data_IF_934081015064
#
_entry.id   IF_934081015064
#
_cell.length_a   1.000
_cell.length_b   1.000
_cell.length_c   1.000
_cell.angle_alpha   90.00
_cell.angle_beta   90.00
_cell.angle_gamma   90.00
#
_symmetry.space_group_name_H-M   'P 1'
#
loop_
_entity.id
_entity.type
_entity.pdbx_description
1 polymer ?
#
# COMPACT_ATOMS: atom_id res chain seq x y z
N UNK A 1 4.43 -9.49 22.23
CA UNK A 1 3.11 -9.52 21.36
C UNK A 1 4.11 -9.06 20.01
N UNK A 2 4.29 -9.49 19.02
CA UNK A 2 5.06 -9.13 18.28
C UNK A 2 4.37 -8.43 17.25
N UNK A 3 3.59 -7.51 17.37
CA UNK A 3 3.13 -6.59 16.54
C UNK A 3 3.62 -6.59 15.49
N UNK A 4 3.24 -7.20 14.21
CA UNK A 4 4.04 -6.50 12.79
C UNK A 4 3.16 -5.30 12.16
N UNK A 5 3.37 -4.20 13.22
CA UNK A 5 2.86 -2.73 12.98
C UNK A 5 4.29 -2.20 13.11
N UNK A 6 4.96 -1.30 12.02
CA UNK A 6 5.47 -0.04 12.26
C UNK A 6 4.70 1.16 12.96
N UNK A 7 5.06 1.37 14.02
CA UNK A 7 4.70 2.51 14.93
C UNK A 7 5.79 3.58 14.57
N UNK A 8 4.72 4.91 14.18
CA UNK A 8 5.69 6.23 13.75
C UNK A 8 5.10 7.70 14.62
N UNK A 9 5.94 8.03 15.43
CA UNK A 9 5.46 8.93 16.16
C UNK A 9 5.95 10.58 15.42
N UNK A 10 5.71 11.83 14.95
CA UNK A 10 5.38 13.18 15.29
C UNK A 10 4.54 13.78 16.09
N UNK A 11 5.58 15.15 16.92
CA UNK A 11 4.49 16.08 17.55
C UNK A 11 3.38 15.54 18.44
N UNK A 12 4.11 14.28 19.40
CA UNK A 12 3.82 13.63 20.44
C UNK A 12 2.15 12.73 20.07
N UNK A 13 2.08 12.79 18.61
CA UNK A 13 1.16 11.83 18.14
C UNK A 13 1.61 9.92 17.74
N UNK A 14 1.33 9.18 17.51
CA UNK A 14 1.60 7.71 17.09
C UNK A 14 0.47 7.99 16.34
N UNK A 15 0.80 6.76 14.88
CA UNK A 15 0.45 6.58 14.32
C UNK A 15 1.05 4.94 13.66
N UNK A 16 0.29 4.45 13.56
CA UNK A 16 -0.02 2.71 13.27
C UNK A 16 -0.04 2.30 11.57
N UNK A 17 1.12 1.56 10.65
CA UNK A 17 0.95 0.78 9.64
C UNK A 17 1.12 -0.70 9.73
N UNK A 18 0.00 -1.14 9.71
CA UNK A 18 0.67 -2.82 9.42
C UNK A 18 1.65 -3.35 8.48
N UNK A 19 2.36 -4.05 8.78
CA UNK A 19 3.61 -4.34 7.68
C UNK A 19 3.18 -5.28 7.22
N UNK A 20 3.14 -5.97 5.64
CA UNK A 20 2.04 -6.66 4.82
C UNK A 20 0.88 -6.44 4.58
N UNK A 21 0.12 -7.08 3.77
CA UNK A 21 -1.00 -6.88 3.15
C UNK A 21 -2.39 -6.22 4.12
N UNK A 22 -3.08 -5.30 3.56
CA UNK A 22 -3.96 -4.75 4.19
C UNK A 22 -5.66 -5.15 3.29
N UNK A 23 -6.13 -6.08 4.12
CA UNK A 23 -7.56 -5.66 3.81
C UNK A 23 -8.33 -4.44 3.45
N UNK A 24 -8.25 -3.85 5.02
CA UNK A 24 -8.69 -2.46 4.15
C UNK A 24 -8.47 -1.93 3.29
N UNK A 25 -7.25 -1.64 2.40
CA UNK A 25 -6.98 -1.08 1.35
C UNK A 25 -7.20 -2.39 0.22
N UNK A 26 -7.22 -3.25 0.17
CA UNK A 26 -7.55 -4.09 -0.75
C UNK A 26 -8.97 -3.89 -0.87
N UNK A 27 -10.25 -3.75 -0.11
CA UNK A 27 -11.37 -3.60 -0.49
C UNK A 27 -11.92 -2.10 -0.22
N UNK A 28 -11.08 -1.22 -0.01
CA UNK A 28 -11.27 0.20 0.42
C UNK A 28 -10.62 1.00 -0.41
N UNK A 29 -9.38 0.68 -0.78
CA UNK A 29 -8.69 1.19 -2.06
C UNK A 29 -8.40 2.36 -1.46
N UNK A 30 -8.44 3.59 -2.76
CA UNK A 30 -8.36 5.04 -2.19
C UNK A 30 -8.69 6.11 -1.09
N UNK A 31 -10.11 4.57 -0.55
CA UNK A 31 -10.67 5.60 0.45
C UNK A 31 -10.58 5.16 1.80
N UNK A 32 -9.39 4.05 1.75
CA UNK A 32 -8.68 4.14 3.16
C UNK A 32 -6.90 4.50 3.20
N UNK A 33 -6.73 5.06 2.01
CA UNK A 33 -6.11 5.71 1.83
C UNK A 33 -6.10 7.77 2.37
N UNK A 34 -7.04 7.89 2.05
CA UNK A 34 -7.83 9.15 2.42
C UNK A 34 -8.53 9.32 3.84
N UNK A 35 -8.75 8.43 4.23
CA UNK A 35 -9.16 8.10 5.65
C UNK A 35 -7.95 8.20 6.57
N UNK A 36 -6.86 7.76 6.10
CA UNK A 36 -5.53 8.10 6.82
C UNK A 36 -4.62 9.54 6.25
N UNK A 37 -5.60 10.44 6.15
CA UNK A 37 -5.00 11.71 5.17
C UNK A 37 -3.83 11.51 4.69
N UNK A 38 -4.13 10.98 3.49
CA UNK A 38 -2.57 10.64 2.24
C UNK A 38 -3.11 10.88 0.86
N UNK A 39 -3.70 11.69 0.81
CA UNK A 39 -4.61 12.17 -0.15
C UNK A 39 -3.52 11.92 -1.73
N UNK A 40 -2.32 12.67 -1.61
CA UNK A 40 -1.49 12.31 -2.88
C UNK A 40 -1.22 10.78 -3.62
N UNK A 41 -1.42 9.33 -2.33
CA UNK A 41 -1.01 8.19 -2.30
C UNK A 41 -2.02 7.57 -2.39
N UNK A 42 -3.74 8.08 -1.94
CA UNK A 42 -4.61 7.73 -3.11
C UNK A 42 -4.98 8.33 -3.90
N UNK A 43 -5.09 9.26 -4.71
CA UNK A 43 -5.02 9.36 -6.28
C UNK A 43 -3.74 8.71 -6.80
N UNK A 44 -2.79 8.17 -6.28
CA UNK A 44 -1.76 7.61 -7.12
C UNK A 44 -2.65 5.88 -7.25
N UNK A 45 -2.51 5.81 -6.13
CA UNK A 45 -3.59 4.19 -5.69
C UNK A 45 -4.48 4.27 -6.89
N UNK A 46 -5.22 5.16 -6.76
CA UNK A 46 -6.41 4.91 -7.73
C UNK A 46 -6.11 5.25 -9.14
N UNK A 47 -5.12 5.82 -9.72
CA UNK A 47 -5.01 5.92 -11.00
C UNK A 47 -3.97 4.49 -11.29
N UNK A 48 -3.11 3.82 -10.08
CA UNK A 48 -2.40 2.51 -10.01
C UNK A 48 -3.73 1.24 -10.55
N UNK A 49 -4.76 1.34 -9.65
CA UNK A 49 -5.57 0.18 -9.73
C UNK A 49 -6.66 0.29 -10.95
N UNK A 50 -6.78 1.60 -11.95
CA UNK A 50 -7.47 1.98 -13.55
C UNK A 50 -6.45 1.15 -14.27
N UNK A 51 -5.29 0.95 -13.99
CA UNK A 51 -4.08 1.11 -14.92
C UNK A 51 -3.96 -0.48 -14.79
N UNK A 52 -4.28 -1.16 -13.58
CA UNK A 52 -4.11 -2.51 -13.61
C UNK A 52 -5.41 -3.09 -14.17
N UNK A 53 -6.32 -2.87 -13.96
CA UNK A 53 -7.62 -3.18 -14.47
C UNK A 53 -7.69 -3.03 -15.54
N UNK A 54 -7.20 -2.24 -16.28
CA UNK A 54 -7.56 -2.32 -17.54
C UNK A 54 -6.05 -2.94 -18.16
N UNK A 55 -5.01 -3.18 -17.94
CA UNK A 55 -3.96 -4.09 -18.00
C UNK A 55 -4.46 -5.44 -18.12
N UNK A 56 -5.14 -5.72 -16.96
CA UNK A 56 -5.17 -6.78 -17.13
C UNK A 56 -6.58 -7.67 -17.61
N UNK A 57 -7.45 -6.63 -18.32
CA UNK A 57 -8.86 -6.87 -19.14
C UNK A 57 -8.02 -7.14 -20.60
N UNK A 58 -7.00 -6.40 -20.93
CA UNK A 58 -6.44 -6.75 -21.76
C UNK A 58 -5.52 -7.74 -22.30
N UNK A 59 -4.87 -8.55 -21.24
CA UNK A 59 -4.37 -9.71 -21.03
C UNK A 59 -5.63 -10.85 -21.24
N UNK A 60 -6.29 -10.48 -20.37
CA UNK A 60 -7.35 -11.93 -19.94
C UNK A 60 -8.30 -12.17 -21.34
N UNK A 61 -8.61 -11.06 -21.79
CA UNK A 61 -9.58 -10.92 -23.21
C UNK A 61 -8.96 -11.01 -24.33
N UNK A 62 -7.63 -10.33 -24.79
CA UNK A 62 -6.66 -10.67 -26.34
C UNK A 62 -5.47 -11.54 -25.55
N UNK A 63 -5.38 -12.26 -25.01
CA UNK A 63 -4.10 -12.77 -25.12
C UNK A 63 -4.73 -14.24 -24.43
N UNK A 64 -5.51 -14.77 -23.20
CA UNK A 64 -6.68 -15.97 -22.61
C UNK A 64 -6.99 -16.46 -23.27
N UNK A 65 -8.20 -15.41 -24.15
CA UNK A 65 -9.25 -15.33 -24.92
C UNK A 65 -10.35 -16.21 -23.77
N UNK A 66 -10.77 -15.10 -22.45
CA UNK A 66 -11.65 -15.45 -21.50
C UNK A 66 -12.97 -14.47 -21.83
N UNK A 67 -13.86 -14.95 -21.45
CA UNK A 67 -14.95 -14.38 -21.81
C UNK A 67 -15.05 -13.26 -20.29
N UNK A 68 -16.22 -12.23 -20.85
CA UNK A 68 -16.07 -10.80 -20.37
C UNK A 68 -16.15 -11.17 -18.61
N UNK A 69 -17.16 -11.55 -17.97
CA UNK A 69 -17.35 -12.13 -16.93
C UNK A 69 -15.96 -12.16 -16.03
N UNK A 70 -14.99 -13.24 -16.63
CA UNK A 70 -13.83 -13.57 -15.61
C UNK A 70 -12.80 -12.96 -15.85
N UNK A 71 -12.97 -11.65 -17.20
CA UNK A 71 -11.92 -10.64 -17.38
C UNK A 71 -11.53 -9.75 -16.03
N UNK A 72 -13.35 -9.45 -16.01
CA UNK A 72 -13.65 -8.05 -14.64
C UNK A 72 -13.74 -8.82 -13.42
N UNK A 73 -13.82 -10.05 -13.27
CA UNK A 73 -13.19 -10.44 -11.75
C UNK A 73 -11.98 -10.44 -11.95
N UNK A 74 -11.32 -10.97 -12.79
CA UNK A 74 -9.61 -11.22 -12.30
C UNK A 74 -8.97 -9.77 -12.20
N UNK A 75 -9.61 -8.68 -13.19
CA UNK A 75 -9.25 -7.59 -13.11
C UNK A 75 -9.09 -6.90 -11.57
N UNK A 76 -10.63 -6.82 -11.53
CA UNK A 76 -11.04 -6.30 -9.97
C UNK A 76 -9.71 -7.30 -8.83
N UNK A 77 -9.31 -8.25 -8.79
CA UNK A 77 -8.66 -9.05 -7.92
C UNK A 77 -7.86 -8.47 -7.84
N UNK A 78 -6.74 -8.53 -9.25
CA UNK A 78 -5.35 -7.91 -9.67
C UNK A 78 -5.34 -6.32 -8.79
N UNK A 79 -6.53 -5.60 -9.17
CA UNK A 79 -6.30 -4.03 -8.80
C UNK A 79 -5.97 -4.04 -7.45
N UNK A 80 -7.19 -4.68 -6.58
CA UNK A 80 -7.77 -4.66 -5.31
C UNK A 80 -6.54 -5.18 -4.39
N UNK A 81 -5.78 -6.76 -4.95
CA UNK A 81 -4.76 -7.60 -4.82
C UNK A 81 -3.32 -6.51 -4.61
N UNK A 82 -3.37 -5.80 -5.72
CA UNK A 82 -2.33 -4.93 -6.00
C UNK A 82 -2.26 -3.45 -4.84
N UNK A 83 -3.60 -3.02 -4.75
CA UNK A 83 -3.50 -2.21 -3.55
C UNK A 83 -3.16 -2.49 -2.28
N UNK A 84 -3.53 -3.38 -2.06
CA UNK A 84 -3.42 -4.41 -0.24
C UNK A 84 -2.37 -4.97 0.20
N UNK A 85 -1.49 -5.07 -1.41
CA UNK A 85 -0.01 -5.79 -1.35
C UNK A 85 0.92 -4.49 -0.72
N UNK A 86 0.84 -3.38 -1.77
CA UNK A 86 1.81 -2.41 -2.06
C UNK A 86 1.38 -1.27 -0.99
N UNK A 87 -0.43 -0.59 -0.37
CA UNK A 87 -0.49 0.22 0.02
C UNK A 87 0.15 0.36 1.31
N UNK A 88 -0.23 -0.50 2.27
CA UNK A 88 0.88 -0.06 3.57
C UNK A 88 2.14 0.23 3.38
N UNK A 89 2.47 -0.55 2.57
CA UNK A 89 4.19 0.04 2.40
C UNK A 89 4.33 1.25 1.97
N UNK A 90 3.51 1.99 0.70
CA UNK A 90 3.38 3.06 0.46
C UNK A 90 3.29 3.65 1.48
N UNK A 91 2.20 3.63 1.97
CA UNK A 91 1.58 4.55 3.20
C UNK A 91 3.05 4.74 4.50
N UNK A 92 3.67 3.96 4.68
CA UNK A 92 4.35 3.88 5.64
C UNK A 92 5.80 4.45 5.12
N UNK A 93 6.21 4.63 3.70
CA UNK A 93 7.15 5.72 3.34
C UNK A 93 6.67 6.90 2.61
N UNK A 94 5.10 6.96 2.75
CA UNK A 94 4.88 8.73 2.96
C UNK A 94 4.75 8.93 4.44
N UNK A 95 4.53 8.80 5.58
CA UNK A 95 4.72 9.37 6.67
C UNK A 95 6.72 9.34 6.91
N UNK A 96 7.22 8.66 6.73
CA UNK A 96 8.87 9.11 6.35
C UNK A 96 8.74 10.38 5.65
N UNK A 97 8.64 10.49 5.11
CA UNK A 97 8.50 11.61 3.81
C UNK A 97 7.98 12.97 4.47
N UNK A 98 6.86 12.83 5.00
CA UNK A 98 6.02 13.35 5.40
C UNK A 98 6.90 14.26 7.70
N UNK A 99 8.17 13.74 7.68
CA UNK A 99 8.52 13.41 8.88
C UNK A 99 8.16 12.95 10.12
N UNK A 100 7.54 12.17 9.69
CA UNK A 100 7.54 10.86 10.99
C UNK A 100 8.31 10.12 11.13
N UNK A 101 8.97 9.43 12.21
CA UNK A 101 10.10 8.87 12.46
C UNK A 101 9.21 7.40 12.95
N UNK A 102 10.01 5.91 12.23
CA UNK A 102 9.62 4.97 13.25
C UNK A 102 10.18 5.24 14.48
N UNK A 103 9.46 4.43 15.23
CA UNK A 103 10.23 4.08 16.64
C UNK A 103 10.72 3.23 17.05
N UNK A 104 10.37 1.72 16.19
CA UNK A 104 11.07 1.31 16.81
C UNK A 104 11.62 -0.10 15.70
N UNK A 105 11.17 -0.44 14.61
CA UNK A 105 11.46 -1.40 13.82
C UNK A 105 10.81 -0.96 12.01
N UNK A 106 12.05 -0.53 11.50
CA UNK A 106 11.17 -0.47 9.61
C UNK A 106 11.61 -1.51 9.02
N UNK A 107 11.13 -2.10 7.77
CA UNK A 107 11.63 -3.16 7.61
C UNK A 107 12.25 -3.02 6.02
N UNK A 108 13.60 -3.90 5.97
CA UNK A 108 14.86 -3.20 5.43
C UNK A 108 14.11 -3.22 3.65
N UNK A 109 13.21 -4.13 3.61
CA UNK A 109 12.95 -4.60 2.13
C UNK A 109 11.85 -3.18 1.88
N UNK A 110 11.72 -2.38 2.64
CA UNK A 110 10.76 -1.17 2.56
C UNK A 110 11.30 0.20 2.91
N UNK A 111 12.64 -0.31 3.21
CA UNK A 111 13.58 1.35 3.03
C UNK A 111 14.15 1.10 1.90
N UNK A 112 14.00 0.48 0.74
CA UNK A 112 14.36 0.50 -0.62
C UNK A 112 13.91 1.47 -2.25
N UNK A 113 14.12 2.49 -2.21
CA UNK A 113 15.84 3.35 -1.46
C UNK A 113 15.24 3.71 -0.63
N UNK A 114 16.83 3.87 0.01
CA UNK A 114 16.80 4.31 1.57
C UNK A 114 16.57 5.63 1.96
N UNK A 115 15.67 5.65 2.82
CA UNK A 115 14.95 6.57 3.47
C UNK A 115 15.10 6.76 4.37
N UNK A 116 15.65 5.68 5.18
CA UNK A 116 16.04 5.74 6.77
C UNK A 116 17.53 5.78 7.03
N UNK A 117 18.35 6.82 7.59
CA UNK A 117 19.98 6.19 7.50
C UNK A 117 20.05 5.58 8.71
N UNK A 118 19.59 5.21 9.85
CA UNK A 118 19.47 4.39 10.88
C UNK A 118 18.56 3.47 11.02
N UNK A 119 18.61 1.85 10.68
CA UNK A 119 17.15 1.55 11.63
C UNK A 119 16.60 1.66 12.71
N UNK A 120 15.43 2.29 13.18
CA UNK A 120 14.89 2.28 13.87
C UNK A 120 14.91 1.42 15.58
N UNK A 121 15.98 1.55 16.60
CA UNK A 121 16.67 1.10 17.56
C UNK A 121 15.78 0.33 18.12
N UNK A 122 15.59 -1.18 17.48
CA UNK A 122 15.99 -2.33 18.72
C UNK A 122 16.67 -1.79 20.13
N UNK A 123 16.19 -1.20 21.03
CA UNK A 123 16.58 -0.91 22.38
C UNK A 123 17.03 -2.35 22.93
#
# INVERSE_FOLDING_TARGET
>A
MTTNNIVFAKNNQTRYVKHGWSWQIALFGPLALLMRSQVPLAIAAFTAMLGIYFASGIVTILVLDLHEDLAILLGLLASNGAAGYYGNRFSARCYVKNGWVPVDWFPADWNMPKLIDAPAVAS
#
